data_IF_050760908845
#
_entry.id   IF_050760908845
#
_cell.length_a   1.000
_cell.length_b   1.000
_cell.length_c   1.000
_cell.angle_alpha   90.00
_cell.angle_beta   90.00
_cell.angle_gamma   90.00
#
_symmetry.space_group_name_H-M   'P 1'
#
loop_
_entity.id
_entity.type
_entity.pdbx_description
1 polymer ?
#
# COMPACT_ATOMS: atom_id res chain seq x y z
N UNK A 1 -13.37 5.58 16.02
CA UNK A 1 -13.14 6.37 14.21
C UNK A 1 -11.84 7.14 14.58
N UNK A 2 -11.11 6.49 14.13
CA UNK A 2 -9.47 7.47 13.96
C UNK A 2 -9.41 8.61 13.17
N UNK A 3 -8.77 9.43 13.73
CA UNK A 3 -8.97 10.95 13.17
C UNK A 3 -7.19 11.18 13.31
N UNK A 4 -6.73 10.74 11.51
CA UNK A 4 -4.97 11.53 10.70
C UNK A 4 -5.31 12.98 10.75
N UNK A 5 -4.34 13.67 11.25
CA UNK A 5 -4.17 14.62 10.72
C UNK A 5 -2.67 15.22 10.53
N UNK A 6 -2.09 15.75 9.33
CA UNK A 6 -0.95 16.81 8.92
C UNK A 6 0.00 14.96 8.48
N UNK A 7 -0.72 14.72 7.96
CA UNK A 7 0.18 13.15 7.02
C UNK A 7 0.28 13.11 5.51
N UNK A 8 0.95 12.94 5.01
CA UNK A 8 1.14 12.85 3.47
C UNK A 8 0.24 11.87 2.88
N UNK A 9 -0.42 11.38 2.21
CA UNK A 9 -1.35 10.33 1.59
C UNK A 9 -0.19 10.20 -0.31
N UNK A 10 0.41 8.72 -0.37
CA UNK A 10 0.89 8.85 -1.64
C UNK A 10 0.09 7.43 -2.17
N UNK A 11 -0.38 7.44 -3.45
CA UNK A 11 -1.19 6.78 -3.92
C UNK A 11 0.09 5.57 -4.40
N UNK A 12 0.02 4.03 -4.34
CA UNK A 12 0.89 3.14 -4.26
C UNK A 12 1.07 2.43 -5.87
N UNK A 13 -0.19 2.45 -6.27
CA UNK A 13 -0.54 1.69 -7.39
C UNK A 13 -0.30 3.31 -8.56
N UNK A 14 0.69 2.64 -9.28
CA UNK A 14 0.85 3.25 -10.82
C UNK A 14 0.15 2.46 -12.15
N UNK A 15 -0.11 3.34 -13.14
CA UNK A 15 -0.49 2.40 -14.46
C UNK A 15 1.09 2.17 -15.07
N UNK A 16 1.36 0.88 -15.42
CA UNK A 16 1.79 0.43 -16.05
C UNK A 16 0.90 0.30 -17.41
N UNK A 17 0.09 -0.12 -17.98
CA UNK A 17 -0.57 -0.68 -18.96
C UNK A 17 -1.45 -0.17 -19.47
N UNK A 18 -1.84 0.70 -20.83
CA UNK A 18 -3.03 1.37 -21.05
C UNK A 18 -3.49 0.93 -22.39
N UNK A 19 -4.60 -0.20 -22.66
CA UNK A 19 -4.94 -1.19 -23.57
C UNK A 19 -4.32 -1.48 -24.83
N UNK A 20 -2.82 -2.54 -23.57
CA UNK A 20 -2.05 -3.13 -23.90
C UNK A 20 -1.32 -3.01 -24.18
N UNK A 21 -0.63 -1.46 -24.22
CA UNK A 21 0.37 -0.85 -24.49
C UNK A 21 0.93 -0.61 -23.08
N UNK A 22 2.45 -0.89 -22.90
CA UNK A 22 3.28 -0.33 -22.02
C UNK A 22 3.72 1.06 -22.26
N UNK A 23 2.77 1.76 -21.02
CA UNK A 23 3.26 3.26 -21.05
C UNK A 23 4.36 3.90 -19.97
N UNK A 24 5.13 3.05 -19.58
CA UNK A 24 6.00 2.73 -18.44
C UNK A 24 7.31 2.75 -19.22
N UNK A 25 8.91 3.60 -18.99
CA UNK A 25 9.75 3.31 -19.30
C UNK A 25 10.70 2.04 -18.41
N UNK A 26 11.32 1.29 -19.07
CA UNK A 26 12.55 0.67 -18.12
C UNK A 26 13.20 1.48 -17.26
N UNK A 27 13.37 1.04 -16.18
CA UNK A 27 14.46 2.19 -14.69
C UNK A 27 15.47 1.01 -14.70
N UNK A 28 16.68 1.60 -14.76
CA UNK A 28 17.86 0.89 -14.27
C UNK A 28 18.11 0.22 -13.03
N UNK A 29 18.82 -0.67 -13.10
CA UNK A 29 18.84 -1.74 -11.88
C UNK A 29 19.02 -0.75 -10.58
N UNK A 30 19.83 -0.15 -10.72
CA UNK A 30 20.93 0.54 -9.83
C UNK A 30 19.79 1.46 -8.98
N UNK A 31 18.86 2.41 -10.00
CA UNK A 31 17.33 3.06 -9.67
C UNK A 31 16.06 2.42 -8.96
N UNK A 32 16.22 1.28 -9.07
CA UNK A 32 15.06 0.33 -8.77
C UNK A 32 15.73 -0.07 -7.19
N UNK A 33 17.32 -0.81 -7.18
CA UNK A 33 17.94 -0.85 -5.81
C UNK A 33 17.95 0.35 -4.73
N UNK A 34 18.61 2.17 -5.56
CA UNK A 34 18.34 3.04 -4.22
C UNK A 34 17.07 3.22 -3.92
N UNK A 35 15.95 3.18 -4.85
CA UNK A 35 14.14 3.44 -4.56
C UNK A 35 14.35 2.20 -3.94
N UNK A 36 14.44 0.96 -3.80
CA UNK A 36 13.97 0.46 -2.69
C UNK A 36 14.92 -0.02 -1.32
N UNK A 37 16.25 0.68 -1.69
CA UNK A 37 16.47 1.35 -0.19
C UNK A 37 16.30 2.44 1.15
N UNK A 38 15.76 3.71 0.19
CA UNK A 38 14.89 4.95 0.43
C UNK A 38 13.69 4.49 0.96
N UNK A 39 12.55 3.69 -0.06
CA UNK A 39 11.03 3.75 0.72
C UNK A 39 11.35 2.72 1.86
N UNK A 40 12.01 1.33 2.25
CA UNK A 40 12.91 0.58 3.74
C UNK A 40 13.14 1.71 4.13
N UNK A 41 14.13 2.75 3.99
CA UNK A 41 14.45 3.62 5.39
C UNK A 41 13.02 4.25 5.69
N UNK A 42 11.96 4.68 5.06
CA UNK A 42 10.96 5.57 5.51
C UNK A 42 9.64 4.21 6.79
N UNK A 43 10.33 3.31 6.78
CA UNK A 43 9.10 2.28 8.03
C UNK A 43 10.13 2.72 9.17
N UNK A 44 9.26 2.70 9.76
CA UNK A 44 9.97 2.28 11.77
C UNK A 44 10.08 1.56 11.65
N UNK A 45 11.14 1.34 12.84
CA UNK A 45 12.20 0.62 12.95
C UNK A 45 11.92 -0.83 13.64
N UNK A 46 10.55 -0.46 14.36
CA UNK A 46 9.95 -2.00 14.69
C UNK A 46 9.05 -3.06 13.79
N UNK A 47 9.16 -2.06 12.71
CA UNK A 47 8.26 -3.04 11.44
C UNK A 47 9.60 -3.53 10.91
N UNK A 48 10.62 -3.15 10.82
CA UNK A 48 12.03 -4.03 9.99
C UNK A 48 12.69 -5.02 10.90
N UNK A 49 12.17 -4.77 12.07
CA UNK A 49 13.14 -6.26 13.18
C UNK A 49 13.34 -7.46 12.64
N UNK A 50 13.71 -8.16 12.49
CA UNK A 50 14.31 -9.42 12.41
C UNK A 50 13.06 -10.80 13.43
N UNK A 51 13.16 -9.85 14.39
CA UNK A 51 12.78 -10.77 15.32
C UNK A 51 11.31 -10.01 16.23
N UNK A 52 10.40 -10.89 16.13
CA UNK A 52 8.80 -10.18 16.68
C UNK A 52 8.75 -8.54 15.76
N UNK A 53 8.59 -8.47 14.33
CA UNK A 53 8.53 -7.29 13.88
C UNK A 53 7.20 -6.76 14.55
N UNK A 54 6.70 -5.73 14.36
CA UNK A 54 5.46 -4.87 14.30
C UNK A 54 4.70 -5.11 13.70
N UNK A 55 2.98 -5.47 13.33
CA UNK A 55 2.60 -5.36 12.50
C UNK A 55 2.25 -4.20 11.81
N UNK A 56 2.50 -3.91 10.15
CA UNK A 56 2.35 -2.62 9.21
C UNK A 56 0.78 -2.97 9.27
N UNK A 57 0.26 -1.45 9.82
CA UNK A 57 -1.31 -1.50 9.20
C UNK A 57 -1.70 -1.15 8.21
N UNK A 58 -2.63 -2.11 7.60
CA UNK A 58 -3.68 -2.22 6.22
C UNK A 58 -5.18 -2.32 6.64
N UNK A 59 -5.37 -0.98 6.87
CA UNK A 59 -6.91 -0.54 6.85
C UNK A 59 -7.76 -0.23 5.76
N UNK A 60 -8.94 -0.30 6.38
CA UNK A 60 -9.91 -0.09 5.13
C UNK A 60 -10.69 1.10 5.09
N UNK A 61 -10.85 1.48 3.89
CA UNK A 61 -12.08 3.18 4.16
C UNK A 61 -13.10 3.10 4.51
N UNK A 62 -13.72 3.60 5.02
CA UNK A 62 -15.04 3.02 5.98
C UNK A 62 -16.17 2.80 4.97
N UNK A 63 -16.02 3.38 3.37
CA UNK A 63 -16.45 2.96 2.27
C UNK A 63 -16.21 1.51 2.11
N UNK A 64 -15.15 1.17 1.85
CA UNK A 64 -14.83 -0.32 1.34
C UNK A 64 -15.26 -1.43 2.16
N UNK A 65 -14.83 -1.05 3.51
CA UNK A 65 -15.57 -2.00 4.47
C UNK A 65 -17.04 -2.32 4.54
N UNK A 66 -17.78 -0.76 4.45
CA UNK A 66 -18.91 -1.27 4.56
C UNK A 66 -19.78 -1.98 3.75
N UNK A 67 -19.13 -1.72 1.98
CA UNK A 67 -19.38 -2.45 0.94
C UNK A 67 -18.97 -4.13 1.20
N UNK A 68 -17.66 -4.51 1.58
CA UNK A 68 -17.16 -5.34 1.96
C UNK A 68 -18.35 -6.07 3.09
N UNK A 69 -18.68 -5.66 4.07
CA UNK A 69 -19.63 -6.29 4.60
C UNK A 69 -21.15 -6.28 4.14
N UNK A 70 -21.77 -5.74 3.53
CA UNK A 70 -23.04 -5.42 2.57
C UNK A 70 -22.83 -6.91 1.87
N UNK A 71 -21.86 -7.58 1.12
CA UNK A 71 -21.45 -8.26 0.49
C UNK A 71 -21.74 -9.60 0.97
N UNK A 72 -20.87 -9.72 2.28
CA UNK A 72 -21.22 -10.91 3.35
C UNK A 72 -22.36 -10.83 3.83
N UNK A 73 -23.01 -9.78 4.11
CA UNK A 73 -23.99 -10.18 4.57
C UNK A 73 -25.39 -10.66 3.27
N UNK A 74 -25.37 -10.32 2.04
CA UNK A 74 -26.23 -10.58 1.71
C UNK A 74 -25.95 -11.73 0.59
N UNK A 75 -24.90 -12.46 0.83
CA UNK A 75 -24.88 -14.00 0.64
C UNK A 75 -24.44 -15.22 1.86
N UNK A 76 -24.84 -14.41 2.89
CA UNK A 76 -25.09 -15.77 4.07
C UNK A 76 -26.11 -16.57 3.67
N UNK A 77 -26.42 -17.59 3.32
CA UNK A 77 -27.34 -18.61 3.67
C UNK A 77 -28.03 -18.86 5.05
#
# INVERSE_FOLDING_TARGET
RKRLVDFRAVPIQEKIFENGRCVVKPRPLNEIRSYCAEQVGKLWEEVTRFENPHRYYVDLSQKLWQMKETLISDHRY
#
